data_IF_470104205433
#
_entry.id   IF_470104205433
#
_cell.length_a   1.000
_cell.length_b   1.000
_cell.length_c   1.000
_cell.angle_alpha   90.00
_cell.angle_beta   90.00
_cell.angle_gamma   90.00
#
_symmetry.space_group_name_H-M   'P 1'
#
loop_
_entity.id
_entity.type
_entity.pdbx_description
1 polymer ?
#
# COMPACT_ATOMS: atom_id res chain seq x y z
N UNK A 1 4.51 -8.02 -46.39
CA UNK A 1 4.33 -6.46 -46.12
C UNK A 1 5.16 -5.82 -47.42
N UNK A 2 6.28 -6.41 -47.42
CA UNK A 2 7.01 -5.71 -49.03
C UNK A 2 5.70 -5.62 -50.31
N UNK A 3 4.81 -6.92 -50.24
CA UNK A 3 4.27 -7.25 -51.72
C UNK A 3 3.10 -6.48 -51.58
N UNK A 4 2.74 -5.61 -50.79
CA UNK A 4 1.62 -4.61 -50.23
C UNK A 4 2.27 -3.56 -50.52
N UNK A 5 3.64 -2.83 -50.42
CA UNK A 5 4.04 -1.76 -50.24
C UNK A 5 4.26 -1.43 -51.95
N UNK A 6 4.76 -2.96 -52.17
CA UNK A 6 5.22 -2.78 -53.97
C UNK A 6 3.90 -2.43 -55.18
N UNK A 7 2.95 -3.17 -54.43
CA UNK A 7 1.60 -3.55 -55.31
C UNK A 7 0.87 -1.70 -55.23
N UNK A 8 1.21 -1.05 -54.32
CA UNK A 8 0.76 0.47 -53.97
C UNK A 8 1.24 1.52 -54.46
N UNK A 9 2.52 1.35 -54.30
CA UNK A 9 3.79 1.83 -55.26
C UNK A 9 3.27 1.85 -56.90
N UNK A 10 2.92 0.48 -57.46
CA UNK A 10 2.52 0.55 -58.87
C UNK A 10 1.05 1.19 -59.19
N UNK A 11 0.26 1.07 -58.30
CA UNK A 11 -1.14 1.53 -58.14
C UNK A 11 -1.06 2.60 -58.26
N UNK A 12 -0.03 3.84 -57.75
CA UNK A 12 0.08 4.80 -57.74
C UNK A 12 0.52 5.75 -58.43
N UNK A 13 1.34 5.34 -59.49
CA UNK A 13 2.88 4.98 -60.58
C UNK A 13 1.13 5.61 -61.76
N UNK A 14 1.20 6.71 -62.46
CA UNK A 14 0.99 6.98 -63.49
C UNK A 14 0.99 6.10 -64.74
N UNK A 15 -0.06 5.97 -65.64
CA UNK A 15 -0.28 4.84 -66.91
C UNK A 15 0.13 5.13 -67.94
N UNK A 16 1.99 6.45 -67.75
CA UNK A 16 1.96 6.58 -69.22
C UNK A 16 3.30 5.84 -69.45
N UNK A 17 3.79 5.99 -71.01
CA UNK A 17 4.89 5.57 -71.24
C UNK A 17 6.26 5.48 -70.42
N UNK A 18 6.62 7.03 -69.76
CA UNK A 18 7.86 7.61 -69.44
C UNK A 18 7.38 6.47 -67.46
N UNK A 19 6.27 5.90 -67.15
CA UNK A 19 6.54 5.24 -66.32
C UNK A 19 6.02 3.96 -66.66
N UNK A 20 6.31 3.09 -67.44
CA UNK A 20 6.20 1.68 -68.01
C UNK A 20 7.46 1.06 -67.06
N UNK A 21 7.29 -0.30 -66.25
CA UNK A 21 7.71 -0.85 -65.49
C UNK A 21 7.61 -1.77 -66.13
N UNK A 22 9.13 -2.64 -66.97
CA UNK A 22 8.83 -3.81 -67.32
C UNK A 22 9.34 -4.72 -66.20
N UNK A 23 8.99 -5.70 -65.75
CA UNK A 23 9.50 -6.84 -64.61
C UNK A 23 11.12 -7.17 -64.75
N UNK A 24 11.84 -6.58 -63.91
CA UNK A 24 13.63 -6.65 -63.75
C UNK A 24 14.05 -5.31 -64.76
N UNK A 25 13.14 -4.14 -64.96
CA UNK A 25 13.59 -2.99 -65.68
C UNK A 25 14.44 -2.70 -64.47
N UNK A 26 15.34 -1.29 -64.84
CA UNK A 26 15.88 0.09 -63.99
C UNK A 26 15.12 -0.03 -62.97
N UNK A 27 13.68 0.83 -63.23
CA UNK A 27 12.42 1.32 -62.67
C UNK A 27 11.96 0.03 -62.04
N UNK A 28 11.67 -0.71 -62.11
CA UNK A 28 11.54 -1.83 -61.09
C UNK A 28 12.22 -2.59 -60.20
N UNK A 29 13.46 -2.36 -60.50
CA UNK A 29 14.68 -2.46 -59.60
C UNK A 29 14.39 -1.21 -58.49
N UNK A 30 14.76 -0.29 -59.37
CA UNK A 30 14.50 1.04 -58.51
C UNK A 30 13.23 1.15 -57.08
N UNK A 31 12.07 0.97 -57.84
CA UNK A 31 11.19 0.65 -56.93
C UNK A 31 11.23 -0.29 -55.98
N UNK A 32 11.42 -1.40 -56.01
CA UNK A 32 12.03 -3.00 -55.28
C UNK A 32 13.48 -2.25 -54.00
N UNK A 33 14.20 -2.02 -54.58
CA UNK A 33 15.21 -0.83 -53.71
C UNK A 33 14.61 -0.58 -52.64
N UNK A 34 13.57 1.00 -53.31
CA UNK A 34 12.96 1.84 -51.94
C UNK A 34 11.74 1.12 -51.19
N UNK A 35 10.97 0.31 -51.78
CA UNK A 35 9.91 -0.57 -50.97
C UNK A 35 10.67 -1.56 -50.27
N UNK A 36 12.08 -1.94 -50.06
CA UNK A 36 12.27 -2.52 -48.84
C UNK A 36 13.12 -1.94 -48.14
N UNK A 37 13.78 -0.44 -48.01
CA UNK A 37 14.23 0.14 -47.40
C UNK A 37 12.90 1.05 -46.66
N UNK A 38 11.60 1.00 -46.94
CA UNK A 38 10.31 1.57 -46.97
C UNK A 38 10.12 -0.02 -45.77
N UNK A 39 10.14 -0.95 -46.09
CA UNK A 39 10.11 -1.82 -45.16
C UNK A 39 10.29 -2.23 -44.09
N UNK A 40 11.82 -1.81 -44.55
CA UNK A 40 13.17 -1.51 -42.69
C UNK A 40 12.73 -0.47 -42.02
N UNK A 41 12.31 0.48 -42.65
CA UNK A 41 11.88 1.98 -42.03
C UNK A 41 10.81 1.91 -40.94
N UNK A 42 9.61 1.44 -41.43
CA UNK A 42 8.35 0.65 -41.23
C UNK A 42 8.06 -0.31 -39.80
N UNK A 43 9.11 -1.29 -40.16
CA UNK A 43 9.34 -2.18 -39.38
C UNK A 43 10.77 -1.93 -37.79
N UNK A 44 10.98 -0.89 -38.40
CA UNK A 44 11.84 -0.17 -36.79
C UNK A 44 10.94 0.52 -36.44
N UNK A 45 10.19 1.77 -37.07
CA UNK A 45 9.14 2.29 -36.09
C UNK A 45 7.90 1.83 -35.46
N UNK A 46 7.54 0.18 -36.11
CA UNK A 46 6.73 -0.66 -35.86
C UNK A 46 7.56 -1.15 -33.86
N UNK A 47 8.53 -1.55 -34.17
CA UNK A 47 9.35 -1.75 -33.22
C UNK A 47 9.56 -1.34 -31.96
N UNK A 48 10.08 0.37 -32.85
CA UNK A 48 10.28 1.32 -31.63
C UNK A 48 8.66 1.81 -31.01
N UNK A 49 7.39 1.81 -31.69
CA UNK A 49 5.95 1.84 -31.08
C UNK A 49 5.70 0.75 -30.13
N UNK A 50 5.89 -0.44 -30.80
CA UNK A 50 5.76 -2.02 -30.06
C UNK A 50 6.51 -1.94 -28.57
N UNK A 51 7.84 -1.37 -27.96
CA UNK A 51 8.64 -1.36 -26.88
C UNK A 51 7.92 0.36 -26.43
N UNK A 52 7.70 0.68 -27.03
CA UNK A 52 7.12 2.45 -26.56
C UNK A 52 6.04 2.30 -25.05
N UNK A 53 5.00 1.34 -25.67
CA UNK A 53 3.84 1.27 -24.41
C UNK A 53 3.54 -0.22 -24.36
N UNK A 54 3.49 -0.32 -23.14
CA UNK A 54 3.03 -1.68 -22.01
C UNK A 54 1.71 -2.01 -23.00
N UNK A 55 0.88 -1.83 -24.16
CA UNK A 55 -0.01 -2.25 -24.24
C UNK A 55 -0.31 -3.02 -25.78
N UNK A 56 0.73 -3.59 -26.10
CA UNK A 56 0.59 -4.08 -27.18
C UNK A 56 1.24 -5.85 -26.96
N UNK A 57 1.12 -6.89 -27.73
CA UNK A 57 1.48 -8.09 -27.61
C UNK A 57 2.56 -8.28 -28.15
N UNK A 58 2.96 -7.53 -28.52
CA UNK A 58 4.82 -7.45 -29.11
C UNK A 58 5.77 -6.97 -27.92
N UNK A 59 5.52 -6.63 -27.02
CA UNK A 59 5.95 -6.00 -25.61
C UNK A 59 6.76 -6.68 -24.91
N UNK A 60 7.74 -7.10 -24.89
CA UNK A 60 9.04 -7.94 -24.43
C UNK A 60 8.89 -7.75 -22.84
N UNK A 61 9.84 -9.17 -22.00
CA UNK A 61 10.29 -8.86 -20.94
C UNK A 61 11.57 -7.97 -21.09
N UNK A 62 12.52 -7.62 -21.69
CA UNK A 62 13.22 -6.84 -21.95
C UNK A 62 12.68 -5.18 -22.16
N UNK A 63 11.67 -5.19 -22.51
CA UNK A 63 11.06 -3.70 -22.85
C UNK A 63 10.42 -3.52 -21.22
N UNK A 64 10.11 -4.40 -20.46
CA UNK A 64 9.43 -4.11 -19.23
C UNK A 64 10.92 -3.81 -18.69
N UNK A 65 12.34 -4.53 -18.54
CA UNK A 65 13.01 -3.98 -17.90
C UNK A 65 13.73 -2.49 -17.98
N UNK A 66 13.53 -2.40 -19.40
CA UNK A 66 14.05 -0.69 -19.78
C UNK A 66 13.31 0.18 -19.15
N UNK A 67 11.57 0.15 -18.81
CA UNK A 67 10.65 0.76 -18.52
C UNK A 67 10.70 0.80 -16.82
N UNK A 68 10.98 -0.27 -16.30
CA UNK A 68 10.98 -0.53 -14.63
C UNK A 68 12.30 0.63 -14.52
N UNK A 69 13.59 0.06 -14.77
CA UNK A 69 14.28 0.73 -14.72
C UNK A 69 14.41 2.54 -14.96
N UNK A 70 13.52 2.91 -16.42
CA UNK A 70 13.26 4.42 -16.49
C UNK A 70 12.23 5.04 -14.77
N UNK A 71 10.90 4.32 -15.24
CA UNK A 71 10.51 4.69 -13.61
C UNK A 71 10.47 4.53 -12.42
N UNK A 72 12.06 3.76 -12.07
CA UNK A 72 12.55 3.47 -11.01
C UNK A 72 12.06 2.74 -9.92
N UNK A 73 11.20 1.12 -10.65
CA UNK A 73 10.50 0.43 -10.37
C UNK A 73 11.58 -0.60 -9.88
N UNK A 74 11.05 -2.17 -9.31
CA UNK A 74 12.45 -3.06 -8.84
C UNK A 74 11.79 -3.61 -10.10
N UNK A 75 13.31 -4.72 -10.49
CA UNK A 75 12.93 -5.27 -11.23
C UNK A 75 12.17 -6.52 -11.26
N UNK A 76 10.76 -6.59 -11.96
CA UNK A 76 10.26 -7.74 -12.26
C UNK A 76 10.55 -9.17 -12.62
N UNK A 77 11.95 -9.13 -12.26
CA UNK A 77 12.49 -10.52 -13.26
C UNK A 77 12.10 -11.71 -12.21
N UNK A 78 11.49 -12.93 -12.82
CA UNK A 78 10.28 -13.46 -11.90
C UNK A 78 9.00 -13.80 -12.21
N UNK A 79 8.24 -12.42 -12.19
CA UNK A 79 7.21 -11.81 -12.42
C UNK A 79 6.45 -12.18 -14.07
N UNK A 80 5.25 -12.56 -14.18
CA UNK A 80 4.82 -12.62 -15.48
C UNK A 80 4.19 -11.26 -16.16
N UNK A 81 5.07 -11.41 -17.36
CA UNK A 81 4.79 -10.11 -18.19
C UNK A 81 3.68 -9.04 -17.92
N UNK A 82 1.92 -10.12 -18.32
CA UNK A 82 1.41 -9.56 -18.07
C UNK A 82 0.54 -8.33 -17.02
N UNK A 83 1.58 -8.57 -15.29
CA UNK A 83 1.28 -8.03 -14.39
C UNK A 83 2.54 -6.82 -14.22
N UNK A 84 3.58 -7.45 -15.00
CA UNK A 84 5.02 -6.34 -14.96
C UNK A 84 4.51 -4.98 -15.86
N UNK A 85 3.93 -5.37 -16.73
CA UNK A 85 2.54 -4.77 -17.87
C UNK A 85 1.80 -3.71 -16.63
N UNK A 86 0.63 -4.48 -16.22
CA UNK A 86 -0.02 -3.88 -15.54
C UNK A 86 0.85 -2.68 -14.69
N UNK A 87 1.70 -3.00 -14.01
CA UNK A 87 2.47 -2.38 -12.75
C UNK A 87 2.76 -0.79 -13.68
N UNK A 88 3.29 -1.12 -14.73
CA UNK A 88 3.99 -0.31 -15.61
C UNK A 88 3.40 0.94 -16.22
N UNK A 89 2.04 0.56 -16.46
CA UNK A 89 0.93 1.62 -16.32
C UNK A 89 0.29 2.29 -15.55
N UNK A 90 0.23 1.52 -14.48
CA UNK A 90 -0.14 2.22 -12.83
C UNK A 90 0.79 3.05 -12.69
N UNK A 91 1.83 3.06 -12.88
CA UNK A 91 2.95 4.12 -12.76
C UNK A 91 3.51 5.07 -13.58
N UNK A 92 2.77 4.99 -15.22
CA UNK A 92 2.99 5.73 -16.15
C UNK A 92 1.87 6.48 -15.91
N UNK A 93 0.73 6.12 -15.77
CA UNK A 93 -0.58 7.25 -15.39
C UNK A 93 -0.99 7.69 -14.27
N UNK A 94 0.58 7.58 -12.96
CA UNK A 94 0.08 8.22 -12.02
C UNK A 94 0.44 9.42 -11.95
N UNK A 95 -0.61 10.64 -11.80
CA UNK A 95 -0.65 12.01 -11.91
C UNK A 95 0.17 12.88 -11.43
N UNK A 96 0.85 13.69 -12.47
CA UNK A 96 2.09 14.74 -12.25
C UNK A 96 1.45 16.21 -11.55
N UNK A 97 0.20 16.56 -11.94
CA UNK A 97 -0.45 17.94 -11.46
C UNK A 97 -1.46 17.73 -9.87
N UNK A 98 -1.84 16.51 -9.93
CA UNK A 98 -2.26 16.85 -8.36
C UNK A 98 -1.81 16.60 -7.38
N UNK A 99 -1.84 17.40 -6.45
CA UNK A 99 -0.53 17.46 -5.01
C UNK A 99 -0.67 16.75 -4.40
N UNK A 100 0.25 16.02 -3.68
CA UNK A 100 1.29 14.48 -3.70
C UNK A 100 0.40 13.68 -2.42
N UNK A 101 -1.09 13.66 -2.44
CA UNK A 101 -1.38 12.48 -1.42
C UNK A 101 -1.76 11.84 -2.05
N UNK A 102 -0.79 10.48 -2.38
CA UNK A 102 -0.90 9.33 -2.97
C UNK A 102 -1.99 8.73 -1.68
N UNK A 103 -3.18 8.46 -2.25
CA UNK A 103 -4.46 7.48 -1.83
C UNK A 103 -3.63 6.31 -1.60
N UNK A 104 -4.25 5.85 -0.17
CA UNK A 104 -3.80 4.70 0.46
C UNK A 104 -3.80 3.41 -0.77
N UNK A 105 -5.08 3.58 -1.30
CA UNK A 105 -5.24 2.45 -1.77
C UNK A 105 -4.66 2.11 -3.36
N UNK A 106 -4.04 3.39 -3.84
CA UNK A 106 -3.11 2.67 -4.76
C UNK A 106 -1.51 2.43 -4.27
N UNK A 107 -1.32 2.49 -3.11
CA UNK A 107 -0.37 1.68 -2.34
C UNK A 107 -0.86 0.31 -2.05
N UNK A 108 -1.90 0.11 -1.71
CA UNK A 108 -2.64 -1.38 -1.62
C UNK A 108 -2.97 -2.13 -2.58
N UNK A 109 -3.39 -1.45 -4.02
CA UNK A 109 -3.80 -2.21 -5.30
C UNK A 109 -2.33 -2.47 -5.91
N UNK A 110 -1.03 -1.55 -5.94
CA UNK A 110 0.29 -2.22 -6.17
C UNK A 110 1.16 -3.19 -5.31
N UNK A 111 0.69 -3.10 -4.35
CA UNK A 111 1.03 -4.53 -3.25
C UNK A 111 0.55 -5.42 -4.25
N UNK A 112 -0.83 -5.38 -3.87
CA UNK A 112 -1.82 -6.51 -4.19
C UNK A 112 -1.38 -7.25 -5.64
N UNK A 113 -0.95 -6.19 -6.99
CA UNK A 113 -0.31 -6.59 -7.99
C UNK A 113 0.79 -7.30 -8.31
N UNK A 114 1.33 -7.71 -7.00
CA UNK A 114 3.02 -7.98 -7.14
C UNK A 114 2.32 -9.19 -6.03
N UNK A 115 1.26 -9.62 -5.50
CA UNK A 115 1.03 -10.85 -5.23
C UNK A 115 1.40 -10.50 -3.68
N UNK A 116 1.32 -9.49 -2.83
CA UNK A 116 0.70 -9.13 -1.83
C UNK A 116 -0.20 -9.32 -0.87
N UNK A 117 -0.71 -10.35 -0.42
CA UNK A 117 -1.87 -10.53 0.36
C UNK A 117 -2.23 -9.36 1.79
N UNK A 118 -1.89 -8.29 0.71
CA UNK A 118 -2.05 -6.64 2.35
C UNK A 118 -3.13 -5.64 2.29
N UNK A 119 -3.63 -5.68 2.90
CA UNK A 119 -4.65 -4.21 2.87
C UNK A 119 -3.54 -2.40 3.45
N UNK A 120 -3.70 -1.42 3.06
CA UNK A 120 -3.33 -0.13 3.42
C UNK A 120 -4.32 0.52 4.52
N UNK A 121 -4.60 0.76 5.31
CA UNK A 121 -4.96 1.64 5.96
C UNK A 121 -4.49 3.11 6.59
N UNK A 122 -5.01 4.34 6.05
CA UNK A 122 -4.84 5.47 6.56
C UNK A 122 -4.69 5.77 8.29
N UNK A 123 -3.91 6.57 8.19
CA UNK A 123 -3.52 6.63 9.72
C UNK A 123 -4.99 8.29 9.80
N UNK A 124 -5.94 7.57 10.18
CA UNK A 124 -7.21 8.18 10.48
C UNK A 124 -7.35 8.81 11.73
N UNK A 125 -6.80 9.71 12.15
CA UNK A 125 -6.11 10.02 13.35
C UNK A 125 -7.89 11.35 13.86
N UNK A 126 -8.36 10.93 13.28
CA UNK A 126 -10.30 11.50 12.91
C UNK A 126 -10.47 10.42 14.35
N UNK A 127 -9.98 10.64 15.43
CA UNK A 127 -11.07 10.32 16.65
C UNK A 127 -12.43 10.90 16.42
N UNK A 128 -13.36 10.96 15.95
CA UNK A 128 -14.42 11.53 15.74
C UNK A 128 -14.64 12.04 16.80
N UNK A 129 -14.57 13.68 16.85
CA UNK A 129 -14.72 14.73 17.62
C UNK A 129 -16.26 14.48 17.21
N UNK A 130 -17.01 13.64 18.54
CA UNK A 130 -18.15 13.82 18.74
C UNK A 130 -18.53 15.40 19.08
N UNK A 131 -19.03 16.15 18.45
CA UNK A 131 -19.78 17.57 18.42
C UNK A 131 -20.95 17.70 19.63
N UNK A 132 -21.34 16.65 19.17
CA UNK A 132 -22.48 16.41 20.61
C UNK A 132 -23.31 15.03 19.51
N UNK A 133 -23.17 14.49 20.92
CA UNK A 133 -24.63 13.05 20.96
C UNK A 133 -25.49 14.07 21.80
N UNK A 134 -26.53 13.53 20.76
CA UNK A 134 -28.06 14.19 21.47
C UNK A 134 -28.69 13.14 22.03
N UNK A 135 -29.11 13.13 23.50
CA UNK A 135 -29.93 12.04 24.08
C UNK A 135 -31.31 12.66 24.53
N UNK A 136 -32.52 11.75 23.56
CA UNK A 136 -33.80 12.45 23.79
C UNK A 136 -34.50 10.97 24.18
N UNK A 137 -34.99 11.89 25.43
CA UNK A 137 -36.14 10.83 25.96
C UNK A 137 -37.48 10.86 25.07
N UNK A 138 -38.36 9.83 24.41
CA UNK A 138 -39.14 9.51 23.93
C UNK A 138 -40.30 9.62 25.30
N UNK A 139 -42.13 9.48 24.52
CA UNK A 139 -43.03 10.35 25.63
C UNK A 139 -42.89 8.17 26.55
N UNK A 140 -42.33 7.98 25.69
CA UNK A 140 -41.96 5.99 26.58
C UNK A 140 -41.02 6.03 27.65
N UNK A 141 -40.37 6.87 27.67
CA UNK A 141 -38.69 7.32 28.28
C UNK A 141 -37.78 6.36 27.96
N UNK A 142 -38.26 5.96 26.60
CA UNK A 142 -37.05 4.87 26.28
C UNK A 142 -35.71 6.42 25.60
N UNK A 143 -34.19 5.87 25.81
CA UNK A 143 -33.33 6.43 25.36
C UNK A 143 -33.52 6.47 24.10
N UNK A 144 -33.62 7.13 23.40
CA UNK A 144 -33.42 6.92 21.87
C UNK A 144 -31.73 8.27 21.75
N UNK A 145 -30.98 7.21 20.75
CA UNK A 145 -29.57 7.67 20.04
C UNK A 145 -29.76 8.18 19.12
N UNK A 146 -29.46 9.09 18.56
CA UNK A 146 -29.51 9.95 16.83
C UNK A 146 -28.06 10.14 16.36
N UNK A 147 -27.59 9.19 15.67
CA UNK A 147 -26.07 9.55 15.20
C UNK A 147 -26.07 8.77 13.56
N UNK A 148 -24.60 9.19 12.88
CA UNK A 148 -24.37 8.23 11.99
C UNK A 148 -24.48 7.01 12.53
N UNK A 149 -25.29 6.14 11.44
CA UNK A 149 -24.40 4.71 11.31
C UNK A 149 -23.29 4.24 11.62
N UNK A 150 -22.46 4.91 10.68
CA UNK A 150 -20.88 4.62 10.53
C UNK A 150 -20.16 4.94 12.00
N UNK A 151 -20.84 5.86 12.43
CA UNK A 151 -20.19 6.30 14.32
C UNK A 151 -20.54 5.60 15.36
N UNK A 152 -22.17 5.06 15.19
CA UNK A 152 -22.66 4.59 16.55
C UNK A 152 -22.12 3.13 16.52
N UNK A 153 -21.42 2.34 15.51
CA UNK A 153 -20.53 1.42 15.45
C UNK A 153 -19.39 1.14 16.33
N UNK A 154 -19.20 1.95 17.28
CA UNK A 154 -17.79 2.16 18.52
C UNK A 154 -18.17 2.21 19.33
N UNK A 155 -19.68 2.25 19.84
CA UNK A 155 -20.33 2.78 21.21
C UNK A 155 -21.24 1.04 21.93
N UNK A 156 -20.32 0.52 23.00
CA UNK A 156 -21.73 -0.22 23.82
C UNK A 156 -21.67 0.42 25.09
N UNK A 157 -23.39 0.29 25.23
CA UNK A 157 -24.53 0.85 26.19
C UNK A 157 -24.20 -0.15 27.34
N UNK A 158 -24.40 0.02 28.44
CA UNK A 158 -24.80 -0.69 29.43
C UNK A 158 -25.23 0.27 30.35
N UNK A 159 -26.48 -0.42 31.02
CA UNK A 159 -26.29 -0.04 32.86
C UNK A 159 -25.55 -0.06 34.67
N UNK A 160 -24.91 0.48 34.78
CA UNK A 160 -24.59 -0.13 36.47
C UNK A 160 -25.05 1.10 37.29
N UNK A 161 -25.52 0.07 38.26
CA UNK A 161 -26.17 1.06 39.51
C UNK A 161 -27.33 2.46 39.32
N UNK A 162 -27.95 2.38 38.27
CA UNK A 162 -28.78 3.10 37.84
C UNK A 162 -27.99 4.49 36.66
N UNK A 163 -26.60 4.18 36.47
CA UNK A 163 -25.86 5.05 35.71
C UNK A 163 -26.13 4.43 34.19
N UNK A 164 -26.29 5.45 33.06
CA UNK A 164 -25.63 4.57 31.55
C UNK A 164 -24.51 5.28 31.45
N UNK A 165 -23.64 3.81 31.23
CA UNK A 165 -22.47 3.77 31.00
C UNK A 165 -22.06 3.65 29.56
N UNK A 166 -21.28 4.76 28.08
CA UNK A 166 -20.99 4.24 27.46
C UNK A 166 -19.79 3.87 27.50
N UNK A 167 -18.96 2.87 26.53
CA UNK A 167 -17.91 2.94 26.06
C UNK A 167 -17.58 2.96 25.01
N UNK A 168 -16.34 3.97 24.33
CA UNK A 168 -16.29 3.94 22.77
C UNK A 168 -15.36 2.83 22.41
N UNK A 169 -15.51 1.41 21.96
CA UNK A 169 -15.01 0.38 21.54
C UNK A 169 -13.43 0.93 20.95
N UNK A 170 -13.00 1.70 20.74
CA UNK A 170 -11.25 2.29 20.69
C UNK A 170 -11.63 3.26 22.54
N UNK A 171 -10.83 2.63 23.03
CA UNK A 171 -10.03 3.33 24.30
C UNK A 171 -11.22 4.44 25.66
N UNK A 172 -12.05 4.95 25.33
CA UNK A 172 -12.59 6.20 26.20
C UNK A 172 -14.09 5.75 26.42
N UNK A 173 -13.75 6.17 28.36
CA UNK A 173 -14.99 5.88 28.73
C UNK A 173 -15.79 7.29 29.01
N UNK A 174 -16.84 7.41 28.55
CA UNK A 174 -17.47 8.79 28.91
C UNK A 174 -18.77 8.25 30.12
N UNK A 175 -18.75 9.50 31.48
CA UNK A 175 -19.59 9.06 32.09
C UNK A 175 -20.61 9.94 32.07
N UNK A 176 -21.68 9.23 32.04
CA UNK A 176 -22.86 10.40 32.15
C UNK A 176 -23.50 10.11 33.54
N UNK A 177 -24.26 11.66 34.19
CA UNK A 177 -24.62 12.04 35.16
C UNK A 177 -26.32 12.48 35.05
N UNK A 178 -26.89 12.19 35.21
CA UNK A 178 -28.51 12.75 35.15
C UNK A 178 -28.74 13.53 36.37
N UNK A 179 -28.85 15.06 36.00
CA UNK A 179 -29.24 15.90 37.02
C UNK A 179 -29.93 17.05 36.72
N UNK A 180 -31.36 16.81 37.45
CA UNK A 180 -32.41 17.61 37.31
C UNK A 180 -32.71 17.88 36.07
N UNK A 181 -33.20 16.21 35.65
CA UNK A 181 -33.70 16.31 33.90
C UNK A 181 -32.73 16.32 32.70
N UNK A 182 -31.58 17.02 33.17
CA UNK A 182 -30.46 17.36 32.03
C UNK A 182 -29.39 15.77 32.06
N UNK A 183 -29.18 15.72 31.00
CA UNK A 183 -27.90 14.38 31.03
C UNK A 183 -26.53 15.02 30.68
N UNK A 184 -25.78 14.98 31.72
CA UNK A 184 -24.29 15.64 31.50
C UNK A 184 -23.18 14.57 31.15
N UNK A 185 -22.68 14.76 30.16
CA UNK A 185 -21.35 14.09 29.39
C UNK A 185 -20.65 14.35 30.04
N UNK A 186 -19.15 13.59 30.96
CA UNK A 186 -18.09 13.83 31.48
C UNK A 186 -16.90 12.87 30.50
N UNK A 187 -16.36 13.38 30.01
CA UNK A 187 -14.82 12.62 29.47
C UNK A 187 -14.13 12.38 30.97
N UNK A 188 -13.90 11.04 30.87
CA UNK A 188 -12.87 10.90 31.88
C UNK A 188 -11.71 10.45 31.59
N UNK A 189 -11.32 11.49 31.27
CA UNK A 189 -9.94 11.39 30.28
C UNK A 189 -9.48 11.14 28.49
N UNK A 190 -8.83 11.96 27.93
CA UNK A 190 -8.82 11.36 26.86
C UNK A 190 -7.33 10.77 26.97
N UNK A 191 -7.53 9.40 26.31
CA UNK A 191 -5.98 8.47 26.20
C UNK A 191 -5.25 9.57 24.80
N UNK A 192 -4.22 9.62 25.54
CA UNK A 192 -2.87 10.35 25.10
C UNK A 192 -3.43 9.00 23.73
N UNK A 193 -2.21 9.21 22.44
CA UNK A 193 -1.91 9.02 21.26
C UNK A 193 -0.82 7.41 22.08
N UNK A 194 -0.21 7.65 23.03
CA UNK A 194 0.67 6.54 23.72
C UNK A 194 -0.34 5.17 24.73
N UNK A 195 -1.66 6.16 25.32
CA UNK A 195 -2.58 5.39 26.29
C UNK A 195 -3.57 4.77 25.22
N UNK A 196 -3.47 4.66 23.94
CA UNK A 196 -4.39 3.80 22.47
C UNK A 196 -3.20 2.51 22.49
N UNK A 197 -1.97 2.77 22.04
CA UNK A 197 -1.06 1.84 22.34
C UNK A 197 -0.83 1.27 23.17
N UNK A 198 -0.97 1.62 24.44
CA UNK A 198 -1.08 1.04 25.40
C UNK A 198 -1.45 -0.26 25.73
N UNK A 199 -2.39 -0.65 25.52
CA UNK A 199 -2.69 -2.32 25.06
C UNK A 199 -1.74 -2.85 24.32
N UNK A 200 -1.40 -2.39 23.26
CA UNK A 200 -0.38 -3.01 22.36
C UNK A 200 1.10 -3.09 22.72
N UNK A 201 1.12 -2.03 23.96
CA UNK A 201 2.38 -2.39 24.57
C UNK A 201 1.62 -3.91 25.77
N UNK A 202 1.16 -4.44 25.82
CA UNK A 202 0.97 -5.47 25.99
C UNK A 202 1.70 -6.28 25.10
N UNK A 203 2.17 -7.32 25.25
CA UNK A 203 3.56 -7.94 24.60
C UNK A 203 3.01 -8.52 23.26
N UNK A 204 3.06 -7.61 22.16
CA UNK A 204 2.52 -8.86 21.13
C UNK A 204 3.46 -9.79 20.69
N UNK A 205 3.12 -11.05 21.64
CA UNK A 205 4.26 -11.75 21.21
C UNK A 205 3.72 -12.90 19.57
N UNK A 206 4.72 -13.16 18.41
CA UNK A 206 4.03 -13.63 17.60
C UNK A 206 3.81 -14.89 17.84
N UNK A 207 2.57 -15.53 17.07
CA UNK A 207 1.66 -16.94 17.62
C UNK A 207 3.08 -17.62 18.01
N UNK A 208 4.23 -17.86 17.20
CA UNK A 208 5.73 -18.74 17.28
C UNK A 208 6.60 -18.34 18.18
N UNK A 209 6.26 -17.79 19.61
CA UNK A 209 7.14 -17.85 20.88
C UNK A 209 6.38 -18.56 21.43
N UNK A 210 7.03 -20.19 21.53
CA UNK A 210 7.44 -20.75 22.79
C UNK A 210 8.16 -20.37 24.05
N UNK A 211 7.37 -20.01 24.71
CA UNK A 211 8.09 -19.67 26.21
C UNK A 211 8.39 -20.80 27.00
N UNK A 212 10.04 -21.34 26.47
CA UNK A 212 10.53 -22.43 27.55
C UNK A 212 10.89 -22.09 28.80
N UNK A 213 10.40 -22.83 29.76
CA UNK A 213 11.18 -22.19 31.49
C UNK A 213 12.90 -22.76 31.40
N UNK A 214 13.64 -23.31 30.50
CA UNK A 214 14.87 -23.34 30.07
C UNK A 214 15.39 -23.35 28.98
N UNK A 215 15.96 -22.23 28.65
CA UNK A 215 16.88 -22.59 27.57
C UNK A 215 17.66 -20.92 27.16
N UNK A 216 19.20 -21.43 27.45
CA UNK A 216 20.23 -20.47 26.94
C UNK A 216 20.13 -20.59 25.44
N UNK A 217 19.60 -19.23 24.14
CA UNK A 217 19.47 -19.35 22.85
C UNK A 217 21.34 -19.05 22.60
N UNK A 218 21.91 -19.53 22.50
CA UNK A 218 23.08 -19.13 21.64
C UNK A 218 22.75 -19.50 20.42
N UNK A 219 21.98 -18.84 19.43
CA UNK A 219 21.74 -18.16 17.96
C UNK A 219 21.01 -17.58 17.46
N UNK A 220 21.04 -16.56 17.09
CA UNK A 220 20.44 -15.48 16.19
C UNK A 220 18.82 -15.79 15.62
N UNK A 221 17.94 -15.62 15.95
CA UNK A 221 16.97 -15.74 14.97
C UNK A 221 15.35 -14.41 15.79
N UNK A 222 15.79 -13.40 14.36
CA UNK A 222 14.93 -12.20 14.21
C UNK A 222 13.37 -12.36 14.33
N UNK A 223 12.94 -12.45 14.97
CA UNK A 223 11.31 -12.37 15.97
C UNK A 223 11.38 -11.29 16.14
N UNK A 224 9.80 -10.73 16.40
CA UNK A 224 9.99 -8.98 16.83
C UNK A 224 9.14 -9.18 18.28
N UNK A 225 9.50 -7.84 18.95
CA UNK A 225 9.85 -7.36 20.03
C UNK A 225 10.73 -7.70 20.60
N UNK A 226 11.63 -6.84 21.28
CA UNK A 226 13.02 -7.29 21.76
C UNK A 226 12.92 -6.98 23.48
N UNK A 227 13.13 -7.93 24.05
CA UNK A 227 13.36 -7.43 25.64
C UNK A 227 14.70 -7.67 25.57
N UNK A 228 15.96 -6.70 26.50
CA UNK A 228 17.15 -6.35 26.62
C UNK A 228 17.48 -7.80 27.59
N UNK A 229 18.07 -8.78 27.40
CA UNK A 229 18.62 -10.12 27.76
C UNK A 229 19.13 -9.53 28.84
N UNK A 230 19.43 -8.86 29.68
CA UNK A 230 20.44 -8.88 30.61
C UNK A 230 20.48 -7.78 31.65
N UNK A 231 18.62 -7.57 31.39
CA UNK A 231 17.89 -6.27 32.89
C UNK A 231 17.31 -6.84 33.66
N UNK A 232 17.86 -7.06 34.65
CA UNK A 232 16.79 -8.08 35.94
C UNK A 232 15.89 -6.43 36.48
N UNK A 233 15.04 -6.40 36.03
CA UNK A 233 14.29 -5.34 37.01
C UNK A 233 13.21 -5.92 37.64
N UNK A 234 12.91 -5.30 38.72
CA UNK A 234 12.10 -5.44 39.77
C UNK A 234 11.21 -6.18 39.71
N UNK A 235 9.93 -6.93 40.23
CA UNK A 235 9.03 -7.11 39.69
C UNK A 235 7.48 -5.94 39.06
N UNK A 236 7.76 -5.05 39.33
CA UNK A 236 6.96 -3.97 39.06
C UNK A 236 6.93 -2.83 37.91
N UNK A 237 8.64 -3.07 37.09
CA UNK A 237 9.07 -2.45 35.87
C UNK A 237 8.34 -2.92 34.89
N UNK A 238 7.28 -2.54 34.49
CA UNK A 238 6.81 -2.53 33.08
C UNK A 238 7.47 -1.81 32.40
N UNK A 239 7.81 -2.41 31.02
CA UNK A 239 8.62 -1.66 30.28
C UNK A 239 7.57 -2.20 28.77
N UNK A 240 7.23 -1.26 28.29
CA UNK A 240 6.40 -1.59 26.33
C UNK A 240 7.37 -2.55 25.96
N UNK A 241 6.62 -3.42 25.12
CA UNK A 241 7.27 -4.13 23.60
C UNK A 241 7.16 -2.63 22.70
N UNK A 242 8.53 -2.48 21.94
CA UNK A 242 8.81 -2.05 21.16
C UNK A 242 8.55 -2.54 20.02
N UNK A 243 7.55 -2.00 19.10
CA UNK A 243 6.59 -2.53 17.75
C UNK A 243 8.18 -1.91 16.71
N UNK A 244 8.99 -2.89 16.59
CA UNK A 244 9.99 -2.83 15.59
C UNK A 244 9.37 -2.82 14.36
N UNK A 245 8.47 -2.97 13.48
CA UNK A 245 8.12 -3.63 12.20
C UNK A 245 7.39 -2.17 11.33
N UNK A 246 8.49 -0.78 10.81
CA UNK A 246 8.23 -0.13 10.22
C UNK A 246 9.25 0.20 9.12
N UNK A 247 8.60 0.71 8.04
CA UNK A 247 9.18 0.97 7.06
C UNK A 247 9.52 2.52 6.90
N UNK A 248 10.52 3.41 6.92
CA UNK A 248 10.70 4.63 7.03
C UNK A 248 11.82 4.91 5.73
N UNK A 249 12.57 4.38 6.10
CA UNK A 249 13.74 5.07 4.91
C UNK A 249 14.73 3.84 4.68
N UNK A 250 14.86 2.43 5.20
CA UNK A 250 15.43 1.40 5.02
C UNK A 250 14.87 0.72 4.51
N UNK A 251 15.46 -0.55 3.66
CA UNK A 251 15.01 -1.86 2.96
C UNK A 251 15.61 -2.60 4.45
N UNK A 252 16.49 -2.18 4.96
CA UNK A 252 16.97 -3.47 6.05
C UNK A 252 16.13 -2.86 7.13
N UNK A 253 15.44 -3.63 7.93
CA UNK A 253 14.43 -3.16 9.25
C UNK A 253 15.24 -2.78 10.33
N UNK A 254 16.30 -3.36 10.78
CA UNK A 254 17.13 -3.15 11.84
C UNK A 254 17.38 -1.51 11.86
N UNK A 255 17.73 -0.75 10.52
CA UNK A 255 18.15 0.41 10.45
C UNK A 255 16.91 1.21 10.95
N UNK A 256 15.90 0.98 10.34
CA UNK A 256 14.58 1.49 10.91
C UNK A 256 14.19 1.65 12.24
N UNK A 257 14.38 0.85 12.59
CA UNK A 257 14.68 0.44 14.38
C UNK A 257 15.18 1.46 15.58
N UNK A 258 15.73 2.49 14.90
CA UNK A 258 16.44 3.39 15.63
C UNK A 258 15.51 4.38 15.93
N UNK A 259 14.18 4.64 14.61
CA UNK A 259 13.65 5.43 14.51
C UNK A 259 12.41 5.78 15.86
N UNK A 260 12.77 7.27 16.77
CA UNK A 260 11.31 6.93 17.53
C UNK A 260 10.45 7.35 16.76
N UNK A 261 9.38 7.16 16.80
CA UNK A 261 8.41 7.36 16.25
C UNK A 261 7.73 8.05 17.62
N UNK A 262 7.46 9.88 17.61
CA UNK A 262 7.47 10.60 18.34
C UNK A 262 6.05 11.81 18.09
N UNK A 263 5.76 12.61 19.03
CA UNK A 263 4.85 13.64 18.73
C UNK A 263 3.32 13.44 17.61
N UNK A 264 4.37 14.64 16.92
CA UNK A 264 3.65 14.74 15.64
C UNK A 264 3.89 13.75 14.17
N UNK A 265 4.72 12.99 14.82
CA UNK A 265 5.28 11.78 13.55
C UNK A 265 4.10 10.78 13.13
N UNK A 266 3.21 10.71 14.32
CA UNK A 266 2.37 9.82 14.33
C UNK A 266 1.11 10.23 13.50
N UNK A 267 1.02 11.76 13.02
CA UNK A 267 -0.10 11.96 11.99
C UNK A 267 0.66 11.55 10.54
N UNK A 268 1.69 11.46 10.09
CA UNK A 268 2.65 10.70 9.02
C UNK A 268 2.39 9.48 8.82
N UNK A 269 1.99 8.64 9.52
CA UNK A 269 2.24 7.44 9.40
C UNK A 269 0.54 6.23 8.62
N UNK A 270 1.04 5.41 8.35
CA UNK A 270 0.16 4.45 7.71
C UNK A 270 0.40 2.98 8.26
N UNK A 271 -0.67 2.39 8.10
CA UNK A 271 -0.40 0.93 8.89
C UNK A 271 -0.80 0.00 7.26
N UNK A 272 -0.36 -1.19 7.19
CA UNK A 272 -0.35 -2.44 6.39
C UNK A 272 -0.57 -3.56 7.20
N UNK A 273 -1.46 -4.11 6.98
CA UNK A 273 -1.80 -5.59 7.73
C UNK A 273 -2.66 -6.58 6.83
N UNK A 274 -3.47 -7.13 7.43
CA UNK A 274 -4.28 -8.41 6.86
C UNK A 274 -5.58 -7.65 6.18
N UNK A 275 -6.78 -8.63 6.17
CA UNK A 275 -7.62 -8.32 5.65
C UNK A 275 -8.48 -7.14 6.72
N UNK A 276 -8.22 -7.29 8.01
CA UNK A 276 -8.90 -6.13 8.56
C UNK A 276 -7.49 -6.17 9.68
N UNK A 277 -7.79 -4.59 9.94
CA UNK A 277 -6.61 -4.42 11.03
C UNK A 277 -7.35 -5.00 12.75
N UNK A 278 -6.59 -5.42 13.52
CA UNK A 278 -5.05 -5.41 13.73
C UNK A 278 -4.10 -6.86 12.94
N UNK A 279 -5.42 -7.39 12.43
CA UNK A 279 -4.47 -8.82 11.74
C UNK A 279 -3.57 -9.13 11.11
N UNK A 280 -2.16 -9.99 11.50
CA UNK A 280 -1.21 -9.78 10.58
C UNK A 280 -1.16 -10.59 9.02
N UNK A 281 -1.03 -10.05 8.05
CA UNK A 281 -0.22 -10.40 6.93
C UNK A 281 0.59 -11.49 7.06
N UNK A 282 -0.03 -12.77 6.39
CA UNK A 282 1.75 -13.32 6.00
C UNK A 282 2.69 -13.25 4.45
N UNK A 283 3.49 -12.98 5.13
CA UNK A 283 4.38 -12.56 3.37
C UNK A 283 5.67 -13.89 3.76
N UNK A 284 6.29 -14.04 2.96
CA UNK A 284 7.49 -15.26 2.98
C UNK A 284 8.43 -14.09 2.82
N UNK A 285 9.19 -14.98 3.86
CA UNK A 285 10.40 -14.56 4.62
C UNK A 285 11.13 -13.97 3.46
N UNK A 286 11.76 -14.86 2.25
CA UNK A 286 12.42 -14.43 0.89
C UNK A 286 11.96 -13.22 0.43
N UNK A 287 10.46 -13.19 0.51
CA UNK A 287 9.86 -11.40 -0.14
C UNK A 287 10.39 -10.50 0.78
N UNK A 288 10.56 -10.44 1.96
CA UNK A 288 10.72 -9.33 2.81
C UNK A 288 11.89 -7.99 2.49
N UNK A 289 12.79 -8.76 1.74
CA UNK A 289 13.63 -7.29 1.05
C UNK A 289 12.49 -6.45 -0.17
N UNK A 290 11.80 -7.38 -1.08
CA UNK A 290 10.76 -7.24 -1.77
C UNK A 290 9.69 -6.01 -1.80
N UNK A 291 8.88 -6.73 -0.62
CA UNK A 291 7.99 -6.32 0.25
C UNK A 291 8.48 -4.81 0.71
N UNK A 292 9.68 -4.65 1.59
CA UNK A 292 9.84 -3.40 2.33
C UNK A 292 10.34 -2.44 0.95
N UNK A 293 11.40 -3.39 -0.23
CA UNK A 293 11.50 -2.10 -1.05
C UNK A 293 10.51 -1.49 -2.16
N UNK A 294 9.42 -2.16 -1.69
CA UNK A 294 7.88 -1.66 -2.74
C UNK A 294 7.48 -1.10 -2.20
N UNK A 295 7.55 -0.98 -0.39
CA UNK A 295 7.20 0.09 0.14
C UNK A 295 7.65 1.63 0.15
N UNK A 296 8.76 1.16 -0.11
CA UNK A 296 10.14 2.44 0.06
C UNK A 296 9.68 3.57 -1.09
N UNK A 297 9.58 2.53 -2.17
CA UNK A 297 9.48 3.35 -3.42
C UNK A 297 8.38 3.58 -3.97
N UNK A 298 7.00 3.60 -2.84
CA UNK A 298 5.79 3.38 -3.42
C UNK A 298 4.98 4.41 -2.30
N UNK A 299 5.86 4.63 -1.03
CA UNK A 299 4.77 5.46 0.09
C UNK A 299 5.29 6.99 -0.22
N UNK A 300 4.86 8.00 -0.07
CA UNK A 300 5.25 9.34 0.16
C UNK A 300 6.66 9.36 0.81
N UNK A 301 7.49 10.56 0.51
CA UNK A 301 8.59 10.81 1.38
C UNK A 301 8.42 10.94 2.56
N UNK A 302 7.45 11.66 3.38
CA UNK A 302 7.71 12.17 4.31
C UNK A 302 6.61 10.92 5.22
N UNK A 303 6.53 9.99 4.68
CA UNK A 303 5.47 9.21 5.62
C UNK A 303 6.06 7.95 6.01
N UNK A 304 5.41 7.33 7.31
CA UNK A 304 6.34 6.03 7.90
C UNK A 304 5.23 4.69 7.56
N UNK A 305 5.58 4.11 7.25
CA UNK A 305 4.37 2.70 7.54
C UNK A 305 4.47 1.66 8.36
N UNK A 306 3.77 1.69 9.16
CA UNK A 306 3.64 0.53 10.33
C UNK A 306 3.25 -0.97 10.00
N UNK A 307 4.19 -2.30 10.28
CA UNK A 307 3.96 -3.23 9.52
C UNK A 307 3.08 -4.53 10.12
N UNK A 308 1.87 -4.52 10.47
CA UNK A 308 1.31 -5.73 10.85
C UNK A 308 1.31 -7.10 10.04
N UNK A 309 2.49 -7.71 10.06
CA UNK A 309 3.18 -8.20 9.01
C UNK A 309 4.24 -9.67 9.62
N UNK A 310 3.80 -10.74 9.25
CA UNK A 310 4.50 -11.87 10.12
C UNK A 310 5.31 -12.31 8.38
N UNK A 311 6.38 -12.47 9.05
CA UNK A 311 7.80 -13.03 7.86
C UNK A 311 7.69 -14.59 7.84
N UNK A 312 7.10 -15.11 7.05
CA UNK A 312 7.47 -16.76 7.43
C UNK A 312 7.96 -17.63 6.00
#
# INVERSE_FOLDING_TARGET
MLSIIRKLTKQLLPKGRAFWQPEGGVLDRLNKALSLSEERALKGALSTFDSAFPDNANFTTEDADMWEKRLGMINGAGVALVNRMAAIRLKYNYPVTDAPRQYYKSLEQQLRAVGFNVRVYPNKFDVPVVTSIEFSFNDDMELVITGDEEEMAFYEFSMDGGDIVVKYLPGAKLKFVIENGSVFAYSLGTKTPNEWLAPINTTMHSPTTRHSNVLQHSTFQYLGAYHSLTLRHRPLLRHGARFNNYVANHIERSRDGDLAINGDMWKSTFYIAGDHMPEFAIIPQQREAEFRQMILRLKPVNTIGILFVNYQ
#
